data_IF_844908752597
#
_entry.id   IF_844908752597
#
_cell.length_a   1.000
_cell.length_b   1.000
_cell.length_c   1.000
_cell.angle_alpha   90.00
_cell.angle_beta   90.00
_cell.angle_gamma   90.00
#
_symmetry.space_group_name_H-M   'P 1'
#
loop_
_entity.id
_entity.type
_entity.pdbx_description
1 polymer ?
#
# COMPACT_ATOMS: atom_id res chain seq x y z
N UNK A 1 24.71 19.84 5.45
CA UNK A 1 24.52 18.62 4.68
C UNK A 1 22.49 18.77 5.17
N UNK A 2 22.16 17.75 4.33
CA UNK A 2 20.72 17.77 4.48
C UNK A 2 20.79 16.16 4.81
N UNK A 3 19.55 15.44 5.79
CA UNK A 3 19.41 14.62 6.11
C UNK A 3 17.87 13.70 5.61
N UNK A 4 17.99 12.54 5.13
CA UNK A 4 16.25 12.67 4.19
C UNK A 4 15.85 11.61 5.93
N UNK A 5 14.45 11.80 5.62
CA UNK A 5 13.58 11.01 6.55
C UNK A 5 11.81 10.70 5.77
N UNK A 6 11.74 9.60 5.92
CA UNK A 6 10.07 9.32 5.60
C UNK A 6 9.54 8.54 6.75
N UNK A 7 7.55 8.48 6.51
CA UNK A 7 7.20 7.56 7.01
C UNK A 7 7.85 6.00 7.70
N UNK A 8 8.24 5.60 6.07
CA UNK A 8 8.02 4.59 5.91
C UNK A 8 9.65 4.04 6.41
N UNK A 9 10.91 4.75 6.98
CA UNK A 9 12.02 4.80 7.36
C UNK A 9 11.78 4.68 9.01
N UNK A 10 11.09 5.67 9.22
CA UNK A 10 10.90 5.83 10.91
C UNK A 10 9.96 4.63 11.43
N UNK A 11 8.82 4.40 10.58
CA UNK A 11 8.30 2.97 10.52
C UNK A 11 8.92 1.58 11.01
N UNK A 12 9.81 1.54 9.93
CA UNK A 12 10.91 0.38 9.96
C UNK A 12 11.88 0.61 11.51
N UNK A 13 12.64 1.67 11.18
CA UNK A 13 13.08 2.02 12.17
C UNK A 13 12.83 1.55 13.53
N UNK A 14 11.03 1.85 13.87
CA UNK A 14 10.85 1.46 15.25
C UNK A 14 10.24 0.15 15.49
N UNK A 15 10.07 -0.52 14.35
CA UNK A 15 9.66 -1.81 14.27
C UNK A 15 11.21 -3.06 14.58
N UNK A 16 12.04 -2.23 13.94
CA UNK A 16 13.12 -3.50 14.52
C UNK A 16 14.43 -2.43 13.64
N UNK A 17 15.36 -2.01 14.50
CA UNK A 17 16.62 -1.20 13.54
C UNK A 17 17.57 -1.81 12.65
N UNK A 18 17.42 -3.25 13.23
CA UNK A 18 17.96 -3.89 12.03
C UNK A 18 17.21 -4.08 10.65
N UNK A 19 16.39 -4.29 10.50
CA UNK A 19 15.41 -4.38 9.62
C UNK A 19 15.28 -2.93 9.00
N UNK A 20 15.49 -2.03 9.73
CA UNK A 20 16.16 -0.41 9.26
C UNK A 20 17.32 -0.57 8.59
N UNK A 21 18.36 -0.62 9.04
CA UNK A 21 19.53 -0.83 8.83
C UNK A 21 19.97 -1.76 7.18
N UNK A 22 19.09 -3.27 6.98
CA UNK A 22 19.88 -3.84 6.33
C UNK A 22 18.53 -3.28 4.64
N UNK A 23 17.70 -2.41 4.93
CA UNK A 23 16.44 -1.86 3.95
C UNK A 23 17.24 -0.75 3.51
N UNK A 24 17.55 0.43 4.53
CA UNK A 24 17.95 1.91 3.88
C UNK A 24 19.62 2.45 4.30
N UNK A 25 20.10 1.61 4.91
CA UNK A 25 21.85 1.70 4.86
C UNK A 25 22.85 0.50 4.26
N UNK A 26 22.13 -0.85 4.62
CA UNK A 26 23.02 -1.43 3.64
C UNK A 26 22.36 -1.86 2.13
N UNK A 27 20.60 -1.04 2.04
CA UNK A 27 19.83 -1.12 0.81
C UNK A 27 20.11 -2.78 0.53
N UNK A 28 19.45 -3.67 0.82
CA UNK A 28 19.02 -4.76 0.48
C UNK A 28 17.64 -5.13 -0.08
N UNK A 29 17.16 -5.47 -1.14
CA UNK A 29 16.08 -5.96 -1.49
C UNK A 29 16.22 -7.63 -1.55
N UNK A 30 14.95 -8.42 -1.18
CA UNK A 30 14.25 -9.42 -2.13
C UNK A 30 14.53 -9.36 -3.58
N UNK A 31 15.16 -10.19 -3.86
CA UNK A 31 15.02 -10.69 -5.56
C UNK A 31 13.54 -10.60 -5.71
N UNK A 32 13.06 -11.75 -5.02
CA UNK A 32 11.52 -11.94 -5.48
C UNK A 32 10.79 -11.17 -4.15
N UNK A 33 9.89 -10.28 -4.30
CA UNK A 33 8.87 -9.92 -3.72
C UNK A 33 7.66 -10.99 -2.90
N UNK A 34 7.26 -10.73 -1.85
CA UNK A 34 6.25 -11.38 -1.71
C UNK A 34 4.99 -11.39 -2.02
N UNK A 35 4.15 -12.43 -2.75
CA UNK A 35 2.83 -12.31 -3.02
C UNK A 35 1.89 -10.89 -2.58
N UNK A 36 1.83 -10.39 -1.34
CA UNK A 36 0.81 -9.21 -1.14
C UNK A 36 2.13 -7.66 -1.58
N UNK A 37 3.21 -8.17 -1.55
CA UNK A 37 3.75 -7.08 -2.07
C UNK A 37 4.07 -6.76 -3.14
N UNK A 38 3.76 -7.45 -4.52
CA UNK A 38 3.65 -7.78 -5.69
C UNK A 38 2.22 -6.99 -5.79
N UNK A 39 1.04 -7.76 -6.07
CA UNK A 39 -0.36 -7.56 -5.96
C UNK A 39 -0.32 -5.67 -5.23
N UNK A 40 0.16 -5.58 -4.26
CA UNK A 40 0.37 -4.03 -3.55
C UNK A 40 0.81 -2.87 -5.20
N UNK A 41 1.94 -3.62 -5.67
CA UNK A 41 2.57 -2.71 -6.70
C UNK A 41 1.97 -2.62 -7.83
N UNK A 42 1.58 -4.13 -8.34
CA UNK A 42 1.12 -3.99 -9.61
C UNK A 42 -0.72 -2.87 -9.75
N UNK A 43 -1.53 -2.95 -8.48
CA UNK A 43 -2.91 -2.29 -8.54
C UNK A 43 -2.15 -1.08 -8.33
N UNK A 44 -1.50 -0.70 -7.31
CA UNK A 44 -1.47 1.11 -7.62
C UNK A 44 -0.44 1.51 -8.73
N UNK A 45 0.32 0.97 -10.02
CA UNK A 45 0.66 1.26 -10.83
C UNK A 45 -0.24 1.08 -12.33
N UNK A 46 -1.82 -0.02 -11.78
CA UNK A 46 -3.05 0.51 -12.43
C UNK A 46 -3.70 1.59 -12.05
N UNK A 47 -3.89 1.85 -11.34
CA UNK A 47 -4.53 3.14 -10.34
C UNK A 47 -4.01 4.39 -10.96
N UNK A 48 -2.39 4.48 -10.70
CA UNK A 48 -1.93 5.23 -11.34
C UNK A 48 -2.37 5.50 -12.60
N UNK A 49 -1.97 4.38 -13.64
CA UNK A 49 -2.63 4.78 -15.28
C UNK A 49 -4.12 5.46 -15.38
N UNK A 50 -4.94 5.14 -14.28
CA UNK A 50 -6.00 5.77 -14.69
C UNK A 50 -6.46 7.39 -14.46
N UNK A 51 -5.67 8.17 -13.39
CA UNK A 51 -5.63 8.76 -13.50
C UNK A 51 -4.27 9.82 -14.72
N UNK A 52 -3.74 8.85 -15.23
CA UNK A 52 -2.81 9.56 -15.88
C UNK A 52 -3.15 9.08 -17.51
N UNK A 53 -3.21 10.42 -18.11
CA UNK A 53 -4.33 10.10 -19.79
C UNK A 53 -3.51 9.24 -20.69
N UNK A 54 -2.34 8.96 -20.41
CA UNK A 54 -1.12 8.34 -21.22
C UNK A 54 -0.71 6.94 -21.10
N UNK A 55 -1.50 6.79 -20.13
CA UNK A 55 -0.89 5.34 -19.31
C UNK A 55 -2.19 4.62 -19.45
N UNK A 56 -2.38 3.05 -19.73
CA UNK A 56 -3.54 1.93 -19.66
C UNK A 56 -2.87 0.97 -18.58
N UNK A 57 -3.92 0.35 -17.58
CA UNK A 57 -3.98 -0.23 -16.88
C UNK A 57 -3.77 -1.85 -17.61
N UNK A 58 -4.46 -2.53 -18.49
CA UNK A 58 -3.91 -3.15 -19.56
C UNK A 58 -2.47 -2.77 -19.83
N UNK A 59 -1.85 -1.85 -20.05
CA UNK A 59 -0.17 -1.88 -20.79
C UNK A 59 0.90 -2.57 -19.49
N UNK A 60 0.15 -1.98 -18.01
CA UNK A 60 0.30 -2.59 -16.79
C UNK A 60 0.70 -4.27 -16.76
N UNK A 61 -0.64 -4.63 -16.85
CA UNK A 61 -0.64 -6.19 -16.76
C UNK A 61 -0.30 -6.57 -17.86
N UNK A 62 -0.14 -6.44 -18.88
CA UNK A 62 1.18 -7.16 -20.00
C UNK A 62 2.53 -7.20 -19.74
N UNK A 63 3.09 -5.84 -19.15
CA UNK A 63 4.62 -5.93 -18.41
C UNK A 63 4.56 -6.64 -17.27
N UNK A 64 3.60 -6.97 -16.71
CA UNK A 64 3.96 -8.30 -15.46
C UNK A 64 3.56 -9.48 -16.25
N UNK A 65 2.37 -10.12 -17.03
CA UNK A 65 2.60 -11.38 -17.70
C UNK A 65 4.10 -11.72 -18.73
N UNK A 66 4.63 -10.23 -19.01
CA UNK A 66 5.65 -10.65 -19.37
C UNK A 66 6.94 -11.25 -18.50
N UNK A 67 7.10 -10.88 -17.21
CA UNK A 67 7.42 -11.02 -15.94
C UNK A 67 7.27 -12.00 -15.55
N UNK A 68 5.96 -12.66 -15.58
CA UNK A 68 5.85 -14.07 -15.15
C UNK A 68 6.07 -15.14 -15.79
N UNK A 69 5.94 -14.68 -17.18
CA UNK A 69 6.34 -15.58 -18.04
C UNK A 69 7.47 -15.99 -18.11
N UNK A 70 8.56 -15.59 -17.84
CA UNK A 70 9.58 -15.58 -17.33
C UNK A 70 10.06 -16.83 -16.01
N UNK A 71 8.94 -16.36 -15.32
CA UNK A 71 9.87 -17.66 -13.83
C UNK A 71 9.15 -18.71 -14.33
N UNK A 72 10.17 -19.58 -13.04
CA UNK A 72 9.88 -21.30 -13.44
C UNK A 72 8.18 -21.42 -12.56
N UNK A 73 7.65 -22.45 -13.19
CA UNK A 73 6.79 -23.00 -12.58
C UNK A 73 6.67 -22.91 -11.09
N UNK A 74 7.29 -23.66 -10.38
CA UNK A 74 7.17 -23.18 -8.85
C UNK A 74 7.73 -22.09 -8.09
N UNK A 75 8.40 -20.94 -8.91
CA UNK A 75 7.99 -19.73 -8.58
C UNK A 75 6.68 -19.00 -8.89
N UNK A 76 5.95 -19.25 -10.00
CA UNK A 76 4.60 -18.76 -10.33
C UNK A 76 3.70 -19.46 -9.13
N UNK A 77 3.88 -20.64 -9.24
CA UNK A 77 3.11 -21.34 -7.81
C UNK A 77 3.13 -20.55 -6.95
N UNK A 78 4.22 -19.92 -6.04
CA UNK A 78 3.79 -18.79 -5.23
C UNK A 78 3.31 -17.69 -5.11
N UNK A 79 3.09 -17.06 -6.35
CA UNK A 79 1.82 -16.34 -6.39
C UNK A 79 0.07 -16.70 -6.81
N UNK A 80 0.09 -18.00 -6.73
CA UNK A 80 -1.38 -18.82 -7.33
C UNK A 80 -1.53 -18.70 -8.62
N UNK A 81 -2.41 -19.76 -8.66
CA UNK A 81 -2.47 -20.01 -10.31
C UNK A 81 -3.49 -18.49 -11.24
N UNK A 82 -4.27 -18.12 -10.94
CA UNK A 82 -4.32 -16.54 -11.70
C UNK A 82 -4.05 -15.81 -11.14
N UNK A 83 -2.50 -15.22 -10.49
CA UNK A 83 -2.47 -14.67 -10.01
C UNK A 83 -2.92 -12.96 -10.54
N UNK A 84 -2.58 -12.76 -12.13
CA UNK A 84 -2.79 -11.54 -12.66
C UNK A 84 -4.47 -10.88 -13.54
N UNK A 85 -5.12 -12.61 -13.17
CA UNK A 85 -6.49 -12.51 -13.65
C UNK A 85 -7.06 -12.00 -12.48
N UNK A 86 -6.92 -12.44 -11.04
CA UNK A 86 -7.26 -11.63 -9.76
C UNK A 86 -7.11 -10.54 -9.62
N UNK A 87 -6.05 -9.98 -10.05
CA UNK A 87 -5.58 -8.73 -9.99
C UNK A 87 -6.71 -7.66 -11.00
N UNK A 88 -7.13 -8.42 -12.11
CA UNK A 88 -7.50 -7.67 -12.93
C UNK A 88 -9.09 -7.53 -12.81
N UNK A 89 -9.69 -9.03 -12.24
CA UNK A 89 -11.10 -8.73 -11.24
C UNK A 89 -10.93 -7.95 -10.39
N UNK A 90 -10.24 -7.67 -9.44
CA UNK A 90 -9.82 -6.50 -8.49
C UNK A 90 -10.36 -5.29 -8.98
N UNK A 91 -9.58 -4.75 -10.29
CA UNK A 91 -9.17 -3.49 -10.90
C UNK A 91 -10.84 -3.16 -11.38
N UNK A 92 -11.44 -4.52 -11.91
CA UNK A 92 -12.27 -4.10 -12.90
C UNK A 92 -13.66 -3.79 -11.82
N UNK A 93 -13.64 -4.71 -10.43
CA UNK A 93 -14.39 -4.39 -9.39
C UNK A 93 -14.40 -2.65 -9.28
N UNK A 94 -13.31 -2.43 -9.19
CA UNK A 94 -13.01 -1.06 -8.43
C UNK A 94 -13.77 -0.09 -9.38
N UNK A 95 -13.40 0.03 -10.50
CA UNK A 95 -13.70 0.85 -11.49
C UNK A 95 -15.28 0.93 -11.78
N UNK A 96 -16.11 -0.48 -11.59
CA UNK A 96 -17.28 -0.27 -11.38
C UNK A 96 -17.77 0.06 -10.18
N UNK A 97 -17.20 0.45 -9.05
CA UNK A 97 -17.46 0.74 -7.84
C UNK A 97 -17.65 2.59 -7.58
N UNK A 98 -16.46 3.04 -8.16
CA UNK A 98 -15.99 4.44 -8.46
C UNK A 98 -16.21 4.65 -10.26
N UNK A 99 -17.03 4.39 -11.08
CA UNK A 99 -16.84 5.32 -12.31
C UNK A 99 -15.84 5.48 -13.28
N UNK A 100 -16.00 6.77 -13.43
CA UNK A 100 -15.22 7.40 -13.98
C UNK A 100 -14.56 8.53 -13.52
N UNK A 101 -14.78 8.56 -12.09
CA UNK A 101 -14.32 9.81 -11.16
C UNK A 101 -14.93 10.90 -12.05
N UNK A 102 -15.88 11.09 -12.57
CA UNK A 102 -16.48 12.51 -13.09
C UNK A 102 -16.71 13.69 -11.75
N UNK A 103 -16.42 13.03 -10.93
CA UNK A 103 -16.72 14.32 -9.47
C UNK A 103 -15.95 14.75 -9.10
N UNK A 104 -14.00 14.56 -9.59
CA UNK A 104 -13.08 14.25 -9.26
C UNK A 104 -12.15 14.87 -10.08
N UNK A 105 -11.00 15.76 -9.60
CA UNK A 105 -10.13 16.78 -10.57
C UNK A 105 -8.69 16.24 -10.11
N UNK A 106 -8.11 15.20 -10.95
CA UNK A 106 -6.66 15.07 -10.61
C UNK A 106 -6.31 16.01 -10.63
N UNK A 107 -4.90 16.71 -9.63
CA UNK A 107 -3.92 17.86 -9.90
C UNK A 107 -2.69 17.04 -9.87
N UNK A 108 -2.30 15.84 -9.54
CA UNK A 108 -0.83 15.15 -10.06
C UNK A 108 -1.73 13.07 -9.13
N UNK A 109 -0.22 12.56 -9.80
CA UNK A 109 -0.08 11.20 -9.69
C UNK A 109 1.28 10.91 -9.12
N UNK A 110 1.36 9.93 -8.24
CA UNK A 110 2.47 9.48 -7.90
C UNK A 110 4.03 10.91 -8.02
N UNK A 111 3.43 11.63 -6.78
CA UNK A 111 3.95 12.89 -7.01
C UNK A 111 5.36 12.83 -5.64
N UNK A 112 6.39 12.82 -6.12
CA UNK A 112 7.48 12.75 -4.80
C UNK A 112 7.35 14.38 -4.35
N UNK A 113 7.30 14.05 -2.80
CA UNK A 113 7.52 15.14 -1.66
C UNK A 113 8.37 15.41 -1.18
N UNK A 114 9.75 16.48 -0.89
CA UNK A 114 10.70 16.78 -0.50
C UNK A 114 10.65 18.13 0.60
N UNK A 115 10.69 18.07 1.64
CA UNK A 115 10.31 18.62 2.36
C UNK A 115 10.92 19.22 3.41
N UNK A 116 11.92 20.57 3.81
CA UNK A 116 12.90 20.77 4.70
C UNK A 116 11.94 20.66 6.05
N UNK A 117 11.64 19.78 7.32
CA UNK A 117 10.56 20.34 8.15
C UNK A 117 11.84 20.71 9.63
N UNK A 118 12.50 20.76 9.61
CA UNK A 118 13.50 21.89 10.22
C UNK A 118 15.16 21.16 10.55
N UNK A 119 15.88 21.19 11.79
CA UNK A 119 16.67 21.04 11.75
C UNK A 119 17.14 20.13 13.11
N UNK A 120 18.29 18.97 13.12
CA UNK A 120 18.38 17.96 13.93
C UNK A 120 20.19 18.40 14.05
N UNK A 121 20.37 17.89 15.20
CA UNK A 121 22.18 17.60 15.55
C UNK A 121 22.42 16.28 15.78
N UNK A 122 23.23 15.78 14.91
CA UNK A 122 24.15 14.68 14.83
C UNK A 122 25.64 14.91 14.32
N UNK A 123 26.17 14.39 15.80
CA UNK A 123 27.19 14.41 15.53
C UNK A 123 28.01 15.67 15.84
N UNK A 124 27.54 16.19 16.93
CA UNK A 124 27.67 18.04 17.24
C UNK A 124 27.71 18.81 15.88
N UNK A 125 26.71 18.24 14.65
CA UNK A 125 26.74 19.52 13.54
C UNK A 125 25.33 19.75 13.60
N UNK A 126 24.39 20.54 13.28
CA UNK A 126 23.48 21.36 12.59
C UNK A 126 23.41 20.54 10.93
N UNK A 127 22.22 19.25 10.83
CA UNK A 127 21.58 19.37 9.76
C UNK A 127 20.20 19.69 9.11
N UNK A 128 19.97 20.31 8.17
CA UNK A 128 18.46 19.91 8.08
C UNK A 128 17.79 18.56 7.46
N UNK A 129 16.65 18.17 8.31
CA UNK A 129 15.54 17.18 8.54
C UNK A 129 14.88 17.29 6.85
N UNK A 130 15.51 16.70 6.14
CA UNK A 130 14.33 16.53 4.65
C UNK A 130 13.22 15.40 5.09
N UNK A 131 11.79 15.71 5.03
CA UNK A 131 10.84 14.85 4.78
C UNK A 131 10.66 14.04 3.24
N UNK A 132 10.76 13.03 2.97
CA UNK A 132 10.53 12.91 1.63
C UNK A 132 9.30 11.22 1.85
N UNK A 133 8.61 11.69 0.60
CA UNK A 133 7.53 10.71 0.71
C UNK A 133 6.87 11.08 -0.54
N UNK A 134 6.01 9.77 -1.05
CA UNK A 134 5.54 9.79 -2.35
C UNK A 134 3.93 9.67 -2.09
N UNK A 135 3.09 10.50 -2.70
CA UNK A 135 1.94 10.72 -2.65
C UNK A 135 1.44 10.12 -3.78
N UNK A 136 0.28 9.06 -3.89
CA UNK A 136 -0.25 8.60 -4.68
C UNK A 136 -1.25 9.06 -5.49
N UNK A 137 -1.91 10.49 -5.32
CA UNK A 137 -2.74 11.58 -5.63
C UNK A 137 -2.93 12.53 -5.11
N UNK A 138 -3.12 13.46 -5.49
CA UNK A 138 -3.87 14.91 -5.23
C UNK A 138 -5.24 15.06 -5.94
N UNK A 139 -6.17 15.74 -5.97
CA UNK A 139 -7.35 15.52 -6.21
C UNK A 139 -7.89 17.18 -5.58
N UNK A 140 -9.15 17.29 -6.36
CA UNK A 140 -9.83 18.44 -5.83
C UNK A 140 -11.23 17.35 -6.88
N UNK A 141 -12.36 17.73 -5.06
CA UNK A 141 -13.79 17.35 -5.67
C UNK A 141 -14.66 18.66 -5.99
N UNK A 142 -15.19 18.21 -7.27
CA UNK A 142 -15.64 19.40 -8.00
C UNK A 142 -16.80 19.93 -7.28
N UNK A 143 -17.75 19.17 -6.36
CA UNK A 143 -18.98 19.75 -5.40
C UNK A 143 -18.71 20.77 -4.80
N UNK A 144 -17.70 20.57 -3.97
CA UNK A 144 -17.32 21.67 -2.80
C UNK A 144 -15.57 22.04 -3.02
N UNK A 145 -15.32 22.00 -4.34
CA UNK A 145 -13.56 22.50 -4.65
C UNK A 145 -12.73 22.58 -3.32
N UNK A 146 -12.43 20.99 -2.42
CA UNK A 146 -11.63 21.09 -1.31
C UNK A 146 -10.42 20.28 -2.29
N UNK A 147 -9.47 20.60 -1.60
CA UNK A 147 -8.22 19.77 -2.48
C UNK A 147 -8.11 18.62 -0.78
N UNK A 148 -7.78 17.69 -1.84
CA UNK A 148 -7.40 15.89 -0.81
C UNK A 148 -5.85 15.74 -1.50
N UNK A 149 -5.30 14.88 -0.23
CA UNK A 149 -4.28 13.83 -0.24
C UNK A 149 -5.22 12.67 -0.74
N UNK A 150 -4.89 11.42 -1.57
CA UNK A 150 -5.65 9.84 -1.89
C UNK A 150 -4.47 9.26 -1.62
N UNK A 151 -4.51 8.24 -1.04
CA UNK A 151 -3.51 7.24 -0.55
C UNK A 151 -4.23 5.91 -0.75
N UNK A 152 -3.83 5.27 -1.59
CA UNK A 152 -4.46 3.74 -1.88
C UNK A 152 -3.76 2.85 -0.96
N UNK A 153 -4.41 1.65 -0.29
CA UNK A 153 -4.48 0.92 0.31
C UNK A 153 -4.79 -0.45 -0.35
N UNK A 154 -4.12 -1.28 -0.38
CA UNK A 154 -4.27 -2.84 -0.40
C UNK A 154 -4.08 -3.33 0.91
N UNK A 155 -5.23 -4.00 0.91
CA UNK A 155 -5.42 -4.88 1.94
C UNK A 155 -6.21 -6.07 1.96
N UNK A 156 -5.66 -7.64 2.37
CA UNK A 156 -6.71 -8.84 2.98
C UNK A 156 -8.21 -8.41 3.36
N UNK A 157 -8.59 -7.63 4.05
CA UNK A 157 -9.76 -7.08 4.25
C UNK A 157 -9.67 -5.63 5.04
N UNK A 158 -10.57 -4.99 4.38
CA UNK A 158 -10.78 -3.49 4.96
C UNK A 158 -10.28 -3.25 5.80
N UNK A 159 -9.18 -2.50 6.46
CA UNK A 159 -9.07 -2.30 8.11
C UNK A 159 -10.49 -2.03 8.60
N UNK A 160 -10.83 -1.82 10.27
CA UNK A 160 -11.55 -0.94 10.90
C UNK A 160 -11.23 -0.01 11.35
N UNK A 161 -12.69 0.96 12.00
CA UNK A 161 -12.06 2.54 11.77
C UNK A 161 -10.87 2.60 13.04
N UNK A 162 -11.05 1.63 13.80
CA UNK A 162 -9.44 1.99 14.78
C UNK A 162 -8.09 1.53 14.21
N UNK A 163 -7.79 0.86 13.86
CA UNK A 163 -6.74 0.54 12.49
C UNK A 163 -6.82 1.86 11.96
N UNK A 164 -7.44 2.00 11.14
CA UNK A 164 -7.16 3.53 10.33
C UNK A 164 -6.70 4.69 11.17
N UNK A 165 -7.01 4.77 12.08
CA UNK A 165 -6.77 6.01 12.98
C UNK A 165 -5.53 5.98 13.62
N UNK A 166 -5.05 4.44 13.88
CA UNK A 166 -3.81 4.16 14.11
C UNK A 166 -2.52 4.75 13.17
N UNK A 167 -2.88 4.32 11.89
CA UNK A 167 -2.13 4.40 10.44
C UNK A 167 -1.54 6.07 10.20
N UNK A 168 -1.04 6.78 11.10
CA UNK A 168 -0.30 8.41 11.27
C UNK A 168 0.70 8.39 9.46
N UNK A 169 0.69 7.34 8.68
CA UNK A 169 1.07 8.55 7.63
C UNK A 169 0.71 9.26 6.63
N UNK A 170 -0.18 8.65 6.78
CA UNK A 170 -1.11 10.01 5.69
C UNK A 170 -1.34 11.49 6.43
N UNK A 171 -1.39 11.17 7.69
CA UNK A 171 -1.44 12.38 8.80
C UNK A 171 0.16 13.05 8.43
N UNK A 172 0.97 12.55 8.32
CA UNK A 172 2.44 12.80 7.97
C UNK A 172 2.76 13.67 6.29
N UNK A 173 2.15 12.95 5.52
CA UNK A 173 1.43 13.42 4.39
C UNK A 173 1.37 14.05 4.63
N UNK A 174 -0.20 14.66 4.90
CA UNK A 174 -1.06 15.79 4.97
C UNK A 174 -0.45 17.33 5.57
N UNK A 175 0.40 16.87 7.22
CA UNK A 175 1.50 18.05 7.23
C UNK A 175 2.59 18.74 6.88
N UNK A 176 3.40 17.75 5.77
CA UNK A 176 4.42 17.74 5.43
C UNK A 176 3.95 18.77 3.94
N UNK A 177 3.02 18.25 3.55
CA UNK A 177 2.34 19.05 2.04
C UNK A 177 2.20 20.16 2.76
N UNK A 178 0.89 20.53 3.22
CA UNK A 178 0.50 21.49 4.21
C UNK A 178 1.40 22.67 4.45
N UNK A 179 3.10 22.22 4.99
CA UNK A 179 4.02 23.10 5.24
C UNK A 179 4.47 23.81 3.87
N UNK A 180 5.04 22.89 2.77
CA UNK A 180 5.71 23.04 2.04
C UNK A 180 4.55 23.77 0.87
N UNK A 181 3.47 23.84 1.11
CA UNK A 181 2.51 24.01 0.18
C UNK A 181 1.36 25.07 0.88
N UNK A 182 1.86 26.66 1.65
CA UNK A 182 1.11 26.76 2.43
C UNK A 182 -0.28 28.02 1.58
N UNK A 183 0.12 27.68 0.56
CA UNK A 183 -1.00 28.66 -0.40
C UNK A 183 -2.11 27.83 -1.48
N UNK A 184 -1.83 26.16 -0.78
CA UNK A 184 -2.10 25.12 -1.99
C UNK A 184 -2.66 23.87 -0.79
N UNK A 185 -2.83 24.39 0.54
CA UNK A 185 -3.09 23.03 1.28
C UNK A 185 -4.23 22.50 1.32
N UNK A 186 -4.12 21.29 1.55
CA UNK A 186 -4.94 19.90 1.35
C UNK A 186 -5.77 20.11 2.68
N UNK A 187 -7.44 19.73 2.67
CA UNK A 187 -8.05 20.07 3.23
C UNK A 187 -8.63 18.89 4.39
N UNK A 188 -7.67 17.80 3.81
CA UNK A 188 -7.88 16.28 4.38
C UNK A 188 -7.35 15.34 3.63
N UNK A 189 -7.74 13.58 3.50
CA UNK A 189 -6.88 12.93 3.58
C UNK A 189 -8.15 12.25 2.96
N UNK A 190 -8.04 11.41 1.80
CA UNK A 190 -8.99 10.31 1.02
C UNK A 190 -8.24 8.89 1.55
N UNK A 191 -8.34 7.72 2.33
CA UNK A 191 -8.12 6.39 2.24
C UNK A 191 -8.96 5.76 1.17
N UNK A 192 -8.27 5.14 -0.03
CA UNK A 192 -8.90 4.48 -0.43
C UNK A 192 -8.19 2.99 -0.71
N UNK A 193 -9.27 1.92 -0.27
CA UNK A 193 -9.10 1.03 0.22
C UNK A 193 -9.67 0.52 -0.69
N UNK A 194 -8.78 -1.10 -1.13
CA UNK A 194 -8.87 -2.30 -2.60
C UNK A 194 -8.62 -3.41 -1.28
N UNK A 195 -9.32 -4.47 -1.70
CA UNK A 195 -9.30 -6.10 -0.92
C UNK A 195 -8.24 -6.66 -2.47
N UNK A 196 -7.18 -7.00 -1.64
CA UNK A 196 -6.41 -8.04 -2.56
C UNK A 196 -6.61 -9.33 -3.31
N UNK A 197 -8.31 -9.62 -2.80
CA UNK A 197 -8.76 -10.88 -3.23
C UNK A 197 -10.22 -10.21 -3.83
N UNK A 198 -10.24 -10.58 -4.97
CA UNK A 198 -11.81 -10.56 -5.85
C UNK A 198 -12.94 -10.98 -5.22
N UNK A 199 -14.35 -10.78 -5.72
CA UNK A 199 -15.02 -11.51 -5.28
C UNK A 199 -15.14 -12.73 -5.70
N UNK A 200 -15.22 -13.84 -4.52
CA UNK A 200 -15.41 -15.58 -4.85
C UNK A 200 -16.48 -15.34 -5.97
N UNK A 201 -16.08 -16.24 -6.79
CA UNK A 201 -17.31 -17.05 -8.30
C UNK A 201 -18.00 -18.13 -7.06
N UNK A 202 -18.91 -18.07 -7.51
CA UNK A 202 -20.08 -19.27 -6.62
C UNK A 202 -20.02 -20.29 -7.30
N UNK A 203 -19.88 -21.44 -6.78
CA UNK A 203 -19.38 -22.79 -7.34
C UNK A 203 -21.49 -23.02 -7.21
N UNK A 204 -21.36 -24.01 -8.77
CA UNK A 204 -22.62 -24.20 -8.68
C UNK A 204 -22.95 -25.50 -7.82
N UNK A 205 -23.78 -25.88 -7.37
CA UNK A 205 -25.05 -26.89 -6.94
C UNK A 205 -24.78 -28.47 -7.36
N UNK A 206 -24.52 -29.45 -7.13
CA UNK A 206 -24.33 -30.37 -7.49
C UNK A 206 -25.91 -30.61 -7.86
N UNK A 207 -27.17 -29.76 -7.05
CA UNK A 207 -28.72 -30.40 -7.12
C UNK A 207 -29.01 -29.35 -8.75
N UNK A 208 -27.71 -28.51 -9.00
CA UNK A 208 -28.21 -27.37 -10.22
C UNK A 208 -27.98 -25.82 -8.92
N UNK A 209 -28.06 -25.31 -9.66
CA UNK A 209 -28.26 -23.77 -9.24
C UNK A 209 -26.77 -23.33 -8.49
N UNK A 210 -26.55 -22.56 -7.75
CA UNK A 210 -25.56 -21.78 -7.15
C UNK A 210 -26.12 -21.61 -5.65
N UNK A 211 -25.27 -21.39 -5.18
CA UNK A 211 -24.38 -21.40 -3.36
C UNK A 211 -25.18 -20.51 -2.78
N UNK A 212 -26.25 -20.08 -1.82
CA UNK A 212 -26.86 -19.31 -1.33
C UNK A 212 -26.13 -19.00 -0.34
N UNK A 213 -24.90 -19.50 0.18
CA UNK A 213 -24.28 -19.50 1.64
C UNK A 213 -24.30 -18.13 2.26
N UNK A 214 -24.78 -17.70 3.23
CA UNK A 214 -24.26 -16.96 4.09
C UNK A 214 -23.01 -15.83 4.12
N UNK A 215 -22.25 -17.28 4.17
CA UNK A 215 -20.53 -16.50 4.37
C UNK A 215 -19.85 -16.81 2.85
N UNK A 216 -20.16 -16.73 1.74
CA UNK A 216 -19.97 -16.65 0.37
C UNK A 216 -19.47 -15.11 0.62
N UNK A 217 -18.05 -15.56 0.37
CA UNK A 217 -17.28 -14.11 -0.19
C UNK A 217 -17.13 -13.32 -1.29
N UNK A 218 -18.51 -12.93 -1.61
CA UNK A 218 -19.18 -12.31 -3.50
C UNK A 218 -19.56 -11.33 -3.54
N UNK A 219 -20.04 -10.99 -4.42
CA UNK A 219 -20.74 -9.41 -4.84
C UNK A 219 -21.91 -9.76 -5.45
N UNK A 220 -22.77 -9.02 -5.58
CA UNK A 220 -24.23 -8.33 -6.45
C UNK A 220 -23.48 -8.74 -7.67
N UNK A 221 -22.25 -8.15 -8.19
CA UNK A 221 -22.07 -8.64 -9.82
C UNK A 221 -21.48 -10.06 -10.50
N UNK A 222 -20.67 -10.23 -9.29
CA UNK A 222 -20.17 -11.60 -9.79
C UNK A 222 -21.11 -12.46 -9.94
N UNK A 223 -21.82 -12.63 -8.67
CA UNK A 223 -22.59 -13.79 -8.59
C UNK A 223 -23.92 -13.78 -9.47
N UNK A 224 -24.68 -12.51 -9.97
CA UNK A 224 -25.57 -12.29 -11.25
C UNK A 224 -24.33 -12.32 -12.66
N UNK A 225 -23.45 -12.39 -12.62
CA UNK A 225 -22.85 -12.93 -13.50
C UNK A 225 -22.61 -14.61 -13.79
N UNK A 226 -22.58 -15.21 -12.89
CA UNK A 226 -22.67 -16.60 -12.61
C UNK A 226 -24.24 -17.29 -12.84
N UNK A 227 -25.06 -16.34 -12.40
CA UNK A 227 -26.71 -16.63 -12.43
C UNK A 227 -26.84 -16.74 -14.40
N UNK A 228 -26.35 -16.30 -14.91
CA UNK A 228 -26.35 -15.32 -16.41
C UNK A 228 -25.96 -16.72 -17.29
N UNK A 229 -24.49 -16.92 -16.57
CA UNK A 229 -23.63 -18.05 -17.35
C UNK A 229 -24.23 -19.38 -17.38
N UNK A 230 -24.82 -19.42 -16.05
CA UNK A 230 -25.64 -20.89 -16.04
C UNK A 230 -27.27 -20.84 -16.92
N UNK A 231 -27.52 -19.74 -17.35
CA UNK A 231 -28.73 -19.48 -17.51
C UNK A 231 -29.59 -20.08 -16.35
N UNK A 232 -29.50 -19.65 -15.19
CA UNK A 232 -30.83 -19.80 -14.26
C UNK A 232 -31.70 -18.64 -14.27
N UNK A 233 -32.76 -18.82 -13.47
CA UNK A 233 -33.42 -17.78 -13.04
C UNK A 233 -33.64 -17.00 -11.93
N UNK A 234 -32.62 -15.40 -12.10
CA UNK A 234 -32.89 -14.56 -11.56
C UNK A 234 -33.56 -14.94 -10.35
N UNK A 235 -35.12 -14.29 -10.26
CA UNK A 235 -35.78 -14.41 -9.64
C UNK A 235 -35.85 -15.50 -8.20
N UNK A 236 -35.39 -16.65 -8.06
CA UNK A 236 -35.00 -17.54 -7.37
C UNK A 236 -33.77 -17.66 -6.38
N UNK A 237 -33.12 -16.09 -6.66
CA UNK A 237 -31.91 -15.78 -6.10
C UNK A 237 -32.18 -14.32 -5.26
N UNK A 238 -33.29 -13.69 -5.33
CA UNK A 238 -33.79 -12.64 -5.25
C UNK A 238 -33.32 -11.88 -3.84
N UNK A 239 -33.95 -12.72 -2.54
CA UNK A 239 -33.12 -12.56 -1.28
C UNK A 239 -31.77 -12.81 -1.29
N UNK A 240 -31.50 -13.69 -1.87
CA UNK A 240 -29.73 -13.96 -1.40
C UNK A 240 -28.93 -12.27 -1.69
N UNK A 241 -29.40 -11.86 -3.39
CA UNK A 241 -29.41 -11.08 -4.33
C UNK A 241 -29.03 -9.36 -3.35
N UNK A 242 -30.78 -9.02 -2.48
CA UNK A 242 -30.92 -8.19 -1.73
C UNK A 242 -29.61 -8.30 -0.31
N UNK A 243 -29.25 -9.29 0.00
CA UNK A 243 -28.90 -9.35 0.94
C UNK A 243 -27.18 -9.05 0.95
N UNK A 244 -26.97 -9.84 -0.72
CA UNK A 244 -25.41 -9.35 -0.95
C UNK A 244 -25.30 -7.51 -1.16
N UNK A 245 -26.05 -6.95 -1.77
CA UNK A 245 -26.55 -5.79 -1.85
C UNK A 245 -26.08 -5.00 -0.57
N UNK A 246 -27.11 -5.42 0.64
CA UNK A 246 -26.75 -4.74 1.65
C UNK A 246 -25.47 -4.81 2.20
N UNK A 247 -24.93 -5.79 2.02
CA UNK A 247 -23.54 -6.35 2.63
C UNK A 247 -22.21 -6.02 2.26
N UNK A 248 -22.60 -5.37 0.89
CA UNK A 248 -21.25 -4.99 -0.48
C UNK A 248 -21.04 -4.01 0.24
N UNK A 249 -21.64 -2.73 0.61
CA UNK A 249 -21.03 -1.60 0.83
C UNK A 249 -19.96 -1.25 1.58
N UNK A 250 -18.57 -1.08 0.96
CA UNK A 250 -17.45 -0.82 1.81
C UNK A 250 -16.95 -1.87 2.03
N UNK A 251 -17.22 -3.39 1.61
CA UNK A 251 -16.29 -4.64 2.04
C UNK A 251 -15.34 -5.11 1.16
N UNK A 252 -15.47 -4.61 -0.78
CA UNK A 252 -14.43 -4.62 -1.37
C UNK A 252 -13.92 -3.55 -1.97
N UNK A 253 -14.03 -2.46 -1.70
CA UNK A 253 -13.55 -1.06 -2.11
C UNK A 253 -14.34 -0.07 -0.68
N UNK A 254 -13.73 0.67 -0.29
CA UNK A 254 -14.00 1.82 0.65
C UNK A 254 -13.49 3.00 -0.02
N UNK A 255 -13.62 4.24 0.04
CA UNK A 255 -13.10 5.76 0.29
C UNK A 255 -13.29 6.17 0.97
N UNK A 256 -12.71 6.68 2.41
CA UNK A 256 -13.23 7.27 3.23
C UNK A 256 -12.35 8.95 3.38
N UNK A 257 -13.34 9.75 3.58
CA UNK A 257 -12.88 11.27 3.58
C UNK A 257 -12.77 11.06 4.98
N UNK A 258 -11.17 11.68 5.22
CA UNK A 258 -10.93 12.42 6.51
C UNK A 258 -10.71 14.08 6.63
N UNK A 259 -11.40 14.57 7.35
CA UNK A 259 -10.87 15.90 7.09
C UNK A 259 -9.43 16.11 8.17
N UNK A 260 -8.38 17.31 7.86
CA UNK A 260 -7.52 18.09 9.07
C UNK A 260 -7.50 17.39 10.18
N UNK A 261 -6.80 16.56 11.18
CA UNK A 261 -6.93 16.62 12.32
C UNK A 261 -6.45 17.60 13.00
N UNK A 262 -6.76 17.44 14.30
CA UNK A 262 -7.11 18.10 15.28
C UNK A 262 -4.77 18.96 15.80
N UNK A 263 -5.14 20.66 15.92
CA UNK A 263 -3.77 20.87 16.11
C UNK A 263 -2.72 19.99 17.11
N UNK A 264 -3.49 19.87 17.88
CA UNK A 264 -3.06 18.58 19.61
C UNK A 264 -2.40 17.44 18.79
N UNK A 265 -3.31 16.75 18.22
CA UNK A 265 -2.96 15.06 17.27
C UNK A 265 -2.01 15.51 16.11
N UNK A 266 -1.69 16.31 15.54
CA UNK A 266 -0.80 16.92 14.52
C UNK A 266 0.30 17.33 15.26
N UNK A 267 0.73 17.87 16.56
CA UNK A 267 1.89 18.23 17.36
C UNK A 267 2.47 16.67 18.02
N UNK A 268 1.87 15.93 18.32
CA UNK A 268 2.43 14.97 19.18
C UNK A 268 3.01 14.01 18.28
N UNK A 269 2.27 13.99 17.16
CA UNK A 269 2.79 12.63 16.18
C UNK A 269 4.26 13.31 14.93
N UNK A 270 3.98 14.87 15.16
CA UNK A 270 5.10 15.01 14.28
C UNK A 270 6.57 15.51 14.91
N UNK A 271 5.92 15.96 16.51
CA UNK A 271 7.20 15.66 17.51
C UNK A 271 7.54 14.23 17.62
N UNK A 272 7.24 12.84 17.62
CA UNK A 272 7.36 11.67 17.79
C UNK A 272 7.89 11.51 16.64
N UNK A 273 7.89 11.81 15.49
CA UNK A 273 8.58 11.53 14.10
C UNK A 273 10.25 12.21 13.83
N UNK A 274 9.75 13.64 14.70
CA UNK A 274 11.04 14.69 14.51
C UNK A 274 12.13 13.61 15.33
N UNK A 275 11.51 13.39 16.74
CA UNK A 275 12.30 12.37 17.61
C UNK A 275 13.11 11.47 17.58
N UNK A 276 12.10 10.49 16.24
CA UNK A 276 12.47 9.00 16.03
C UNK A 276 13.64 9.23 15.12
N UNK A 277 12.76 10.25 14.04
CA UNK A 277 14.16 10.86 12.93
C UNK A 277 15.46 10.88 13.17
N UNK A 278 15.39 11.89 14.40
CA UNK A 278 16.99 12.52 14.69
C UNK A 278 17.94 11.06 15.82
N UNK A 279 16.92 10.04 16.43
CA UNK A 279 17.46 8.99 16.95
C UNK A 279 17.99 8.18 15.79
N UNK A 280 17.36 7.30 14.58
CA UNK A 280 17.67 7.23 13.38
C UNK A 280 18.86 7.69 13.13
N UNK A 281 19.31 8.80 12.76
CA UNK A 281 20.76 9.35 12.39
C UNK A 281 21.73 9.47 13.24
N UNK A 282 21.45 9.07 14.65
CA UNK A 282 22.30 8.86 15.47
C UNK A 282 22.71 7.82 16.02
N UNK A 283 22.02 6.57 15.58
CA UNK A 283 22.28 5.49 15.90
C UNK A 283 23.43 5.37 14.92
N UNK A 284 24.25 4.32 16.30
CA UNK A 284 25.45 3.86 15.28
C UNK A 284 25.58 1.99 15.41
N UNK A 285 25.06 1.64 16.49
CA UNK A 285 24.56 0.24 16.30
C UNK A 285 22.77 -0.30 16.01
N UNK A 286 22.48 -0.75 15.41
CA UNK A 286 21.09 -0.98 14.92
C UNK A 286 21.06 -2.47 15.66
N UNK A 287 19.99 -2.56 16.53
CA UNK A 287 19.74 -3.40 17.06
C UNK A 287 18.72 -4.83 16.70
N UNK A 288 19.20 -5.66 16.68
CA UNK A 288 17.73 -7.12 16.65
C UNK A 288 16.51 -6.46 17.37
N UNK A 289 15.19 -6.60 17.13
CA UNK A 289 14.30 -6.94 17.79
C UNK A 289 13.26 -8.05 17.43
N UNK A 290 13.63 -8.88 18.07
CA UNK A 290 13.28 -10.21 17.86
C UNK A 290 11.96 -10.60 18.36
N UNK A 291 10.64 -10.32 17.50
CA UNK A 291 9.64 -10.69 17.96
C UNK A 291 8.54 -11.48 17.28
N UNK A 292 8.04 -11.71 17.80
CA UNK A 292 6.65 -12.48 16.93
C UNK A 292 6.63 -12.34 15.53
N UNK A 293 6.68 -10.14 14.84
CA UNK A 293 6.75 -9.99 13.60
C UNK A 293 7.98 -10.30 12.99
N UNK A 294 8.99 -11.23 13.20
CA UNK A 294 10.16 -11.27 12.42
C UNK A 294 9.24 -12.38 11.34
N UNK A 295 8.30 -13.44 11.62
CA UNK A 295 7.97 -14.53 10.95
C UNK A 295 7.32 -13.82 9.63
N UNK A 296 7.23 -12.68 9.81
CA UNK A 296 6.55 -11.64 8.95
C UNK A 296 7.63 -10.57 7.98
N UNK A 297 8.70 -10.58 8.38
CA UNK A 297 9.36 -9.67 7.84
C UNK A 297 10.34 -10.35 7.03
N UNK A 298 10.44 -9.37 6.38
CA UNK A 298 11.35 -10.05 4.44
C UNK A 298 12.54 -10.24 4.70
N UNK A 299 13.52 -10.15 5.86
CA UNK A 299 15.11 -10.04 6.25
C UNK A 299 14.70 -11.59 7.51
N UNK A 300 13.82 -11.84 7.63
CA UNK A 300 13.85 -13.23 8.52
C UNK A 300 15.05 -14.38 8.08
N UNK A 301 14.97 -14.47 7.30
CA UNK A 301 16.22 -16.08 6.65
C UNK A 301 17.14 -15.30 7.23
N UNK A 302 17.34 -13.92 6.37
CA UNK A 302 18.96 -13.78 6.86
C UNK A 302 19.04 -13.50 8.24
N UNK A 303 18.38 -12.63 8.79
CA UNK A 303 18.32 -12.29 10.17
C UNK A 303 18.53 -13.34 11.33
N UNK A 304 18.00 -14.95 10.98
CA UNK A 304 17.83 -16.24 11.71
C UNK A 304 19.65 -16.40 11.88
N UNK A 305 19.96 -16.57 9.95
CA UNK A 305 21.54 -17.60 9.83
C UNK A 305 22.29 -16.18 10.40
N UNK A 306 22.33 -14.64 10.79
CA UNK A 306 23.33 -14.05 11.47
C UNK A 306 23.04 -14.60 13.19
N UNK A 307 22.49 -14.51 13.49
CA UNK A 307 21.95 -14.48 14.95
C UNK A 307 22.21 -16.33 15.36
N UNK A 308 22.31 -17.27 14.63
CA UNK A 308 22.59 -18.48 14.95
C UNK A 308 24.27 -18.66 14.43
N UNK A 309 24.70 -17.76 14.38
CA UNK A 309 25.83 -18.01 13.68
C UNK A 309 26.33 -18.55 12.09
N UNK A 310 25.30 -18.96 11.42
CA UNK A 310 25.71 -19.47 10.16
C UNK A 310 25.55 -18.23 8.74
N UNK A 311 26.18 -18.94 7.84
CA UNK A 311 26.40 -18.23 6.68
C UNK A 311 25.44 -17.11 6.19
N UNK A 312 25.00 -16.32 7.04
CA UNK A 312 24.51 -15.23 5.98
C UNK A 312 24.49 -14.90 5.29
N UNK A 313 25.68 -14.21 4.67
CA UNK A 313 26.36 -14.00 3.52
C UNK A 313 25.71 -14.53 2.20
N UNK A 314 25.93 -15.82 2.32
CA UNK A 314 25.41 -17.00 1.27
C UNK A 314 23.62 -16.29 0.69
N UNK A 315 23.22 -16.35 2.02
CA UNK A 315 21.51 -15.91 1.86
C UNK A 315 21.70 -14.44 1.64
N UNK A 316 22.10 -13.67 1.67
CA UNK A 316 22.33 -12.27 0.85
C UNK A 316 22.44 -11.98 -0.34
N UNK A 317 23.66 -13.02 -0.62
CA UNK A 317 23.77 -13.05 -2.23
C UNK A 317 23.01 -13.84 -3.10
N UNK A 318 22.25 -14.90 -2.83
CA UNK A 318 21.15 -15.77 -3.04
C UNK A 318 19.64 -15.22 -3.42
N UNK A 319 19.34 -14.59 -2.47
CA UNK A 319 18.21 -14.20 -2.14
C UNK A 319 18.20 -13.02 -1.95
N UNK A 320 18.78 -11.44 -2.35
CA UNK A 320 18.66 -10.19 -2.36
C UNK A 320 19.82 -9.45 -3.02
N UNK A 321 19.17 -8.70 -3.54
CA UNK A 321 19.99 -7.60 -4.36
C UNK A 321 19.71 -6.45 -4.11
N UNK A 322 20.81 -5.43 -4.44
CA UNK A 322 21.02 -3.93 -4.11
C UNK A 322 19.56 -3.25 -4.35
N UNK A 323 18.88 -2.39 -3.56
CA UNK A 323 18.02 -1.63 -3.60
C UNK A 323 18.27 -0.22 -4.19
N UNK A 324 17.74 0.58 -5.07
CA UNK A 324 17.91 1.90 -5.54
C UNK A 324 17.56 3.08 -3.90
N UNK A 325 16.79 2.27 -3.05
CA UNK A 325 16.64 3.65 -1.49
C UNK A 325 17.74 3.52 -1.02
N UNK A 326 19.32 2.73 -0.94
CA UNK A 326 20.16 3.49 -0.33
C UNK A 326 20.47 4.64 -1.04
N UNK A 327 20.42 5.52 -1.98
CA UNK A 327 20.31 6.80 -2.37
C UNK A 327 19.92 7.67 -1.73
N UNK A 328 18.69 7.39 -1.15
CA UNK A 328 17.80 8.32 -0.41
C UNK A 328 18.43 8.61 1.37
N UNK A 329 19.12 7.90 1.29
CA UNK A 329 20.30 7.75 2.62
C UNK A 329 21.46 8.72 2.51
N UNK A 330 22.13 8.24 1.81
CA UNK A 330 23.61 8.48 1.17
C UNK A 330 24.02 9.97 1.91
N UNK A 331 25.06 10.41 2.44
CA UNK A 331 25.57 11.57 2.62
C UNK A 331 25.87 11.81 1.53
N UNK A 332 25.52 13.11 0.89
CA UNK A 332 26.17 13.82 -0.41
C UNK A 332 27.76 14.03 0.45
N UNK A 333 28.37 13.29 0.26
CA UNK A 333 29.98 13.66 0.70
C UNK A 333 30.52 14.76 0.21
#
# INVERSE_FOLDING_TARGET
>A
VSLATGYSMVKSFRRCQKQFELKYIIGLQRKRPAAPLIRGTILHEMLHARATPKLKAGAVLAKYEAKFGELFREERDEYGEDFLGDLKRVYDGYLREYGDDSDIKYEASEEKVEIDIGQIIVANKKHSLIYQGHLDKRLITLEDERRWLMDHKTHKNIPDEQQRLNDYQILMYLWAWNLGNPKKKADGIIWDYLRTKPPTIPEPLVRGGLSQAKNCDTDVFTYLKEINRLKLDQKDYREYLAMLEKRQRGRFYQRIKLPSPSKGMTKIVVDDFIETSTQMHRTRHFCHNLTRDCSWCEFYRRCNAEVRGLDYKFIEKTEYEPSDRVAEFAEED
#
